data_IF_856528139366
#
_entry.id   IF_856528139366
#
_cell.length_a   1.000
_cell.length_b   1.000
_cell.length_c   1.000
_cell.angle_alpha   90.00
_cell.angle_beta   90.00
_cell.angle_gamma   90.00
#
_symmetry.space_group_name_H-M   'P 1'
#
loop_
_entity.id
_entity.type
_entity.pdbx_description
1 polymer ?
#
# COMPACT_ATOMS: atom_id res chain seq x y z
N UNK A 1 26.46 4.12 6.32
CA UNK A 1 25.43 3.81 5.48
C UNK A 1 24.72 4.70 5.28
N UNK A 2 24.73 5.17 3.68
CA UNK A 2 23.92 5.85 3.09
C UNK A 2 22.48 5.42 2.83
N UNK A 3 21.78 6.60 3.32
CA UNK A 3 20.14 6.54 3.39
C UNK A 3 19.60 6.94 1.79
N UNK A 4 19.31 6.32 1.65
CA UNK A 4 18.76 6.59 -0.16
C UNK A 4 17.25 6.99 0.34
N UNK A 5 16.61 8.04 -0.17
CA UNK A 5 15.18 8.69 0.10
C UNK A 5 14.32 8.19 -0.37
N UNK A 6 14.61 7.22 -1.39
CA UNK A 6 13.21 6.04 -1.59
C UNK A 6 13.31 5.14 -0.84
N UNK A 7 14.60 4.02 -0.47
CA UNK A 7 14.30 3.21 0.64
C UNK A 7 14.29 3.80 2.08
N UNK A 8 13.98 5.29 2.18
CA UNK A 8 13.26 5.69 3.98
C UNK A 8 12.42 5.68 3.65
N UNK A 9 11.83 6.46 2.44
CA UNK A 9 10.20 6.78 2.09
C UNK A 9 9.35 4.97 2.08
N UNK A 10 10.13 3.94 1.70
CA UNK A 10 9.24 2.85 1.41
C UNK A 10 9.18 2.02 2.66
N UNK A 11 9.97 2.29 3.68
CA UNK A 11 10.10 1.61 4.77
C UNK A 11 9.82 2.28 6.29
N UNK A 12 9.61 3.65 6.10
CA UNK A 12 8.97 4.74 7.05
C UNK A 12 7.94 4.46 7.84
N UNK A 13 6.85 4.00 6.98
CA UNK A 13 4.97 3.35 7.42
C UNK A 13 5.42 1.99 7.68
N UNK A 14 5.04 1.82 8.95
CA UNK A 14 5.02 -0.08 9.29
C UNK A 14 3.38 -0.24 8.69
N UNK A 15 2.95 -1.45 8.04
CA UNK A 15 1.82 -2.16 7.94
C UNK A 15 1.53 -2.73 9.18
N UNK A 16 0.15 -2.65 9.30
CA UNK A 16 -0.67 -3.71 10.55
C UNK A 16 -0.83 -5.10 9.84
N UNK A 17 -1.11 -5.51 11.02
CA UNK A 17 -1.19 -7.55 10.59
C UNK A 17 -2.11 -7.79 9.23
N UNK A 18 -3.14 -6.86 9.26
CA UNK A 18 -4.48 -7.16 8.39
C UNK A 18 -3.64 -6.85 6.60
N UNK A 19 -2.70 -5.95 7.08
CA UNK A 19 -1.66 -5.66 5.58
C UNK A 19 -1.00 -6.21 4.80
N UNK A 20 -0.23 -6.96 6.19
CA UNK A 20 0.88 -8.20 6.16
C UNK A 20 0.05 -9.62 5.87
N UNK A 21 -1.00 -9.86 6.31
CA UNK A 21 -1.67 -10.90 5.57
C UNK A 21 -2.30 -11.25 4.44
N UNK A 22 -2.84 -9.43 4.00
CA UNK A 22 -3.14 -9.57 2.32
C UNK A 22 -2.06 -9.36 1.96
N UNK A 23 -0.40 -8.87 1.78
CA UNK A 23 0.44 -8.84 0.97
C UNK A 23 1.06 -10.33 1.53
N UNK A 24 1.18 -11.45 2.28
CA UNK A 24 1.20 -12.77 1.82
C UNK A 24 0.29 -13.35 1.24
N UNK A 25 -0.82 -12.83 1.46
CA UNK A 25 -1.74 -13.79 0.48
C UNK A 25 -1.83 -13.65 -1.01
N UNK A 26 -1.20 -11.85 -1.65
CA UNK A 26 -1.25 -11.93 -3.04
C UNK A 26 0.25 -12.50 -3.36
N UNK A 27 1.74 -12.87 -2.94
CA UNK A 27 2.05 -13.48 -2.92
C UNK A 27 2.16 -15.02 -3.27
N UNK A 28 1.10 -15.50 -2.48
CA UNK A 28 0.48 -16.88 -2.74
C UNK A 28 -0.57 -17.05 -3.72
N UNK A 29 -1.03 -16.06 -4.64
CA UNK A 29 -2.20 -16.23 -5.38
C UNK A 29 -1.23 -15.18 -6.51
N UNK A 30 -0.19 -15.10 -6.90
CA UNK A 30 1.08 -14.25 -7.62
C UNK A 30 -0.08 -12.65 -8.48
N UNK A 31 -0.38 -12.08 -7.34
CA UNK A 31 -0.62 -10.80 -7.71
C UNK A 31 1.04 -9.87 -7.03
N UNK A 32 0.68 -8.49 -7.97
CA UNK A 32 1.48 -7.59 -7.49
C UNK A 32 1.19 -6.17 -7.20
N UNK A 33 0.78 -6.38 -6.04
CA UNK A 33 0.63 -5.55 -4.54
C UNK A 33 1.43 -4.09 -4.49
N UNK A 34 0.93 -3.16 -4.19
CA UNK A 34 1.85 -1.72 -4.36
C UNK A 34 2.32 -1.86 -3.12
N UNK A 35 3.05 -0.88 -3.40
CA UNK A 35 4.79 -0.64 -2.09
C UNK A 35 3.68 0.10 -1.13
N UNK A 36 4.39 -0.39 0.64
CA UNK A 36 4.19 0.31 1.17
C UNK A 36 3.83 2.38 1.20
N UNK A 37 4.96 2.62 0.44
CA UNK A 37 5.00 3.75 0.27
C UNK A 37 3.93 4.26 -0.33
N UNK A 38 3.50 3.45 -1.27
CA UNK A 38 2.30 3.81 -2.44
C UNK A 38 1.15 4.00 -2.34
N UNK A 39 0.74 2.36 -0.93
CA UNK A 39 -0.20 2.97 -0.31
C UNK A 39 -0.34 3.66 0.83
N UNK A 40 0.59 4.10 1.63
CA UNK A 40 0.50 5.36 1.84
C UNK A 40 -0.17 6.39 1.89
N UNK A 41 0.89 6.60 0.20
CA UNK A 41 0.47 7.96 -0.61
C UNK A 41 -1.18 8.24 -0.81
N UNK A 42 -1.67 7.00 -1.73
CA UNK A 42 -3.26 6.77 -1.63
C UNK A 42 -4.45 7.06 -0.59
N UNK A 43 -3.76 6.49 0.70
CA UNK A 43 -4.21 6.50 1.51
C UNK A 43 -4.50 8.38 2.08
N UNK A 44 -3.37 8.96 1.82
CA UNK A 44 -3.20 10.32 2.22
C UNK A 44 -3.86 11.23 1.18
N UNK A 45 -3.60 10.81 -0.23
CA UNK A 45 -4.59 11.78 -1.51
C UNK A 45 -5.63 11.26 -0.98
N UNK A 46 -6.32 10.49 -0.62
CA UNK A 46 -7.82 10.19 -0.51
C UNK A 46 -8.47 11.48 0.35
N UNK A 47 -7.80 11.43 1.73
CA UNK A 47 -7.88 12.20 2.64
C UNK A 47 -8.35 13.77 2.14
N UNK A 48 -6.63 13.95 1.45
CA UNK A 48 -6.55 15.46 0.80
C UNK A 48 -7.87 15.77 -0.17
N UNK A 49 -8.18 14.76 -1.02
CA UNK A 49 -9.58 15.22 -1.21
C UNK A 49 -10.49 14.91 -1.43
N UNK A 50 -10.97 14.76 0.32
CA UNK A 50 -12.27 14.61 0.74
C UNK A 50 -12.75 13.10 0.42
N UNK A 51 -12.21 12.41 -0.47
CA UNK A 51 -12.86 11.06 -1.17
C UNK A 51 -14.04 10.79 -0.42
N UNK A 52 -15.26 10.63 -1.37
CA UNK A 52 -16.56 10.18 -0.67
C UNK A 52 -16.33 8.85 -1.18
N UNK A 53 -15.95 8.04 -2.19
CA UNK A 53 -16.04 7.30 -2.93
C UNK A 53 -14.76 6.85 -3.88
N UNK A 54 -14.18 5.40 -3.90
CA UNK A 54 -12.71 5.20 -4.68
C UNK A 54 -13.17 4.32 -5.49
N UNK A 55 -12.83 4.31 -6.80
CA UNK A 55 -13.19 2.93 -7.38
C UNK A 55 -11.28 1.93 -7.72
N UNK A 56 -11.38 1.10 -7.12
CA UNK A 56 -10.24 0.17 -7.34
C UNK A 56 -10.24 -0.63 -9.12
N UNK A 57 -9.47 -0.49 -10.12
CA UNK A 57 -9.44 -1.49 -11.03
C UNK A 57 -8.26 -1.98 -11.24
N UNK A 58 -8.68 -3.53 -10.26
CA UNK A 58 -7.41 -4.51 -10.38
C UNK A 58 -6.61 -4.80 -9.32
N UNK A 59 -7.68 -5.18 -7.87
CA UNK A 59 -7.39 -5.53 -6.81
C UNK A 59 -6.62 -6.01 -6.01
N UNK A 60 -5.88 -6.90 -7.06
CA UNK A 60 -4.73 -7.86 -6.58
C UNK A 60 -5.48 -8.44 -5.09
N UNK A 61 -4.51 -8.42 -4.15
CA UNK A 61 -4.89 -8.71 -2.94
C UNK A 61 -5.63 -8.26 -1.83
N UNK A 62 -5.74 -6.93 -2.34
CA UNK A 62 -6.52 -5.56 -1.52
C UNK A 62 -5.61 -5.07 -1.08
N UNK A 63 -4.26 -4.85 -0.45
CA UNK A 63 -3.74 -4.32 -0.06
C UNK A 63 -3.58 -2.45 -0.50
N UNK A 64 -3.91 -2.27 -1.48
CA UNK A 64 -4.17 -0.79 -1.96
C UNK A 64 -5.25 -0.17 -1.35
N UNK A 65 -6.48 -0.85 -0.80
CA UNK A 65 -7.79 -0.52 -0.29
C UNK A 65 -7.98 -1.10 0.81
N UNK A 66 -7.14 -1.42 1.96
CA UNK A 66 -7.49 -1.88 2.96
C UNK A 66 -6.37 -0.84 3.99
#
# INVERSE_FOLDING_TARGET
MKIDMFSYAENFITEDEVLVSARARGVEVGTRDVSVGTGSYLRHLAHTIAAQSVVEVGTGAGVGSI
#
